data_IF_346874730233
#
_entry.id   IF_346874730233
#
_cell.length_a   1.000
_cell.length_b   1.000
_cell.length_c   1.000
_cell.angle_alpha   90.00
_cell.angle_beta   90.00
_cell.angle_gamma   90.00
#
_symmetry.space_group_name_H-M   'P 1'
#
loop_
_entity.id
_entity.type
_entity.pdbx_description
1 polymer ?
#
# COMPACT_ATOMS: atom_id res chain seq x y z
N UNK A 1 -12.11 21.14 12.62
CA UNK A 1 -12.32 19.52 11.89
C UNK A 1 -12.69 20.33 10.32
N UNK A 2 -12.57 19.81 9.39
CA UNK A 2 -13.05 20.22 8.05
C UNK A 2 -13.49 19.23 7.33
N UNK A 3 -15.30 19.13 7.01
CA UNK A 3 -15.86 18.27 6.62
C UNK A 3 -15.49 18.18 4.74
N UNK A 4 -14.24 17.47 4.54
CA UNK A 4 -13.86 16.89 3.33
C UNK A 4 -14.15 15.72 3.31
N UNK A 5 -15.63 15.69 2.35
CA UNK A 5 -16.39 14.04 1.83
C UNK A 5 -15.23 13.27 1.45
N UNK A 6 -14.26 14.04 0.19
CA UNK A 6 -13.40 12.94 -0.54
C UNK A 6 -11.76 13.64 -0.81
N UNK A 7 -10.71 13.22 -0.79
CA UNK A 7 -9.47 13.25 -0.90
C UNK A 7 -8.96 13.01 -2.36
N UNK A 8 -8.93 13.58 -3.53
CA UNK A 8 -7.86 12.73 -5.13
C UNK A 8 -6.31 13.29 -4.92
N UNK A 9 -5.52 12.38 -4.92
CA UNK A 9 -3.93 12.72 -5.00
C UNK A 9 -3.07 12.34 -6.04
N UNK A 10 -3.06 12.95 -6.98
CA UNK A 10 -3.21 13.40 -8.41
C UNK A 10 -1.38 13.55 -8.85
N UNK A 11 -0.56 14.31 -7.93
CA UNK A 11 0.79 15.06 -8.02
C UNK A 11 0.85 15.12 -8.96
N UNK A 12 1.97 15.27 -9.60
CA UNK A 12 2.08 16.49 -11.15
C UNK A 12 1.75 15.14 -12.09
N UNK A 13 0.08 15.47 -12.79
CA UNK A 13 -0.49 14.30 -13.57
C UNK A 13 0.27 14.46 -15.03
N UNK A 14 0.96 15.30 -15.54
CA UNK A 14 1.64 15.83 -16.84
C UNK A 14 0.35 16.48 -17.58
N UNK A 15 0.91 16.76 -19.13
CA UNK A 15 -0.39 17.26 -19.87
C UNK A 15 -1.55 16.61 -19.88
N UNK A 16 -1.97 15.48 -20.03
CA UNK A 16 -3.12 14.96 -19.89
C UNK A 16 -3.63 14.76 -18.74
N UNK A 17 -3.13 15.20 -17.99
CA UNK A 17 -3.36 15.05 -16.28
C UNK A 17 -5.33 15.89 -15.60
N UNK A 18 -5.75 16.76 -16.36
CA UNK A 18 -7.14 17.04 -15.98
C UNK A 18 -8.25 16.08 -16.87
N UNK A 19 -7.67 15.60 -17.74
CA UNK A 19 -8.71 14.49 -18.26
C UNK A 19 -8.62 13.59 -17.42
N UNK A 20 -7.19 12.98 -16.76
CA UNK A 20 -7.56 11.50 -15.83
C UNK A 20 -8.02 11.62 -14.75
N UNK A 21 -7.93 12.82 -14.48
CA UNK A 21 -8.50 13.54 -13.26
C UNK A 21 -10.20 13.75 -13.34
N UNK A 22 -10.72 13.91 -14.22
CA UNK A 22 -12.15 14.07 -14.56
C UNK A 22 -13.05 12.44 -15.01
N UNK A 23 -11.90 11.72 -15.54
CA UNK A 23 -12.63 10.26 -15.81
C UNK A 23 -12.42 9.58 -14.24
N UNK A 24 -11.76 10.32 -13.23
CA UNK A 24 -11.51 9.50 -11.87
C UNK A 24 -12.58 9.95 -11.36
N UNK A 25 -12.92 11.70 -11.03
CA UNK A 25 -14.15 12.08 -11.01
C UNK A 25 -15.19 11.57 -11.11
N UNK A 26 -15.83 11.36 -12.28
CA UNK A 26 -17.26 11.29 -13.07
C UNK A 26 -17.15 9.79 -12.99
N UNK A 27 -16.26 8.91 -12.69
CA UNK A 27 -16.27 7.42 -12.53
C UNK A 27 -16.14 6.55 -13.20
N UNK A 28 -16.08 7.66 -14.72
CA UNK A 28 -14.98 6.86 -16.21
C UNK A 28 -14.17 5.44 -16.16
N UNK A 29 -13.22 6.35 -14.93
CA UNK A 29 -12.08 4.83 -14.43
C UNK A 29 -12.38 5.07 -12.77
N UNK A 30 -12.08 3.59 -12.56
CA UNK A 30 -11.66 3.18 -11.13
C UNK A 30 -10.66 3.69 -10.98
N UNK A 31 -10.34 4.45 -9.71
CA UNK A 31 -9.02 4.70 -9.13
C UNK A 31 -8.07 3.37 -8.78
N UNK A 32 -7.30 3.17 -9.15
CA UNK A 32 -6.39 1.94 -8.84
C UNK A 32 -5.02 2.42 -8.04
N UNK A 33 -4.69 3.63 -8.04
CA UNK A 33 -3.39 4.28 -7.29
C UNK A 33 -3.32 3.51 -5.77
N UNK A 34 -2.13 3.42 -5.43
CA UNK A 34 -1.71 3.18 -4.31
C UNK A 34 -0.25 4.13 -3.43
N UNK A 35 0.14 4.58 -2.54
CA UNK A 35 0.70 5.50 -2.15
C UNK A 35 2.27 5.06 -1.91
N UNK A 36 2.96 5.60 -2.86
CA UNK A 36 4.98 4.97 -2.97
C UNK A 36 5.42 5.52 -1.75
N UNK A 37 4.42 6.51 -0.77
CA UNK A 37 5.09 7.11 0.34
C UNK A 37 4.16 6.88 1.44
N UNK A 38 4.74 7.21 2.90
CA UNK A 38 4.26 7.14 3.81
C UNK A 38 3.95 9.16 4.54
N UNK A 39 1.92 9.27 4.34
CA UNK A 39 2.11 10.93 4.93
C UNK A 39 1.69 10.82 6.30
N UNK A 40 2.90 11.29 7.26
CA UNK A 40 2.73 11.44 8.36
C UNK A 40 1.72 12.48 8.58
N UNK A 41 1.01 12.60 9.88
CA UNK A 41 0.09 13.56 10.97
C UNK A 41 0.63 14.77 10.73
N UNK A 42 2.56 14.94 11.47
CA UNK A 42 2.74 16.26 11.33
C UNK A 42 3.85 16.49 11.35
N UNK A 43 5.14 17.44 10.31
CA UNK A 43 6.16 17.59 10.51
C UNK A 43 7.28 16.85 11.84
N UNK A 44 6.34 17.14 12.92
CA UNK A 44 6.81 17.22 14.44
C UNK A 44 7.44 15.40 14.34
N UNK A 45 6.83 15.27 13.84
CA UNK A 45 6.88 12.84 13.56
C UNK A 45 7.97 13.04 12.86
N UNK A 46 8.61 13.76 11.99
CA UNK A 46 9.78 13.69 11.52
C UNK A 46 11.03 14.08 11.97
N UNK A 47 11.86 13.10 12.33
CA UNK A 47 13.60 12.99 12.34
C UNK A 47 13.61 14.55 12.08
N UNK A 48 14.78 15.47 12.27
CA UNK A 48 15.68 16.09 11.79
C UNK A 48 16.24 16.03 10.66
N UNK A 49 16.14 17.18 9.91
CA UNK A 49 16.64 17.25 7.96
C UNK A 49 18.34 16.74 8.46
N UNK A 50 19.16 17.08 9.59
CA UNK A 50 20.45 16.88 9.32
C UNK A 50 20.69 15.30 9.83
N UNK A 51 19.55 14.60 10.16
CA UNK A 51 19.93 13.06 11.11
C UNK A 51 19.44 12.04 10.05
N UNK A 52 20.25 11.93 9.09
CA UNK A 52 20.88 10.60 7.83
C UNK A 52 20.56 9.53 8.58
N UNK A 53 20.10 8.86 9.71
CA UNK A 53 19.41 7.97 10.33
C UNK A 53 18.07 7.20 9.56
N UNK A 54 17.69 6.20 9.81
CA UNK A 54 16.18 6.00 9.26
C UNK A 54 15.26 5.33 10.42
N UNK A 55 16.10 5.28 11.42
CA UNK A 55 14.83 5.41 12.63
C UNK A 55 14.26 6.17 12.74
N UNK A 56 12.46 6.45 13.01
CA UNK A 56 11.12 6.88 12.91
C UNK A 56 11.32 7.53 11.14
N UNK A 57 11.96 7.26 10.22
CA UNK A 57 11.72 7.36 8.95
C UNK A 57 10.87 6.12 7.76
N UNK A 58 9.96 6.59 7.05
CA UNK A 58 9.73 5.78 6.20
C UNK A 58 8.77 4.73 6.71
N UNK A 59 7.63 3.87 5.85
CA UNK A 59 6.77 2.86 6.69
C UNK A 59 7.50 1.83 7.06
N UNK A 60 9.28 1.64 6.67
CA UNK A 60 9.81 0.47 7.98
C UNK A 60 10.07 0.56 8.91
N UNK A 61 10.59 1.62 9.05
CA UNK A 61 11.13 2.45 10.50
C UNK A 61 10.29 3.14 11.16
N UNK A 62 9.13 3.94 11.09
CA UNK A 62 8.49 4.71 11.59
C UNK A 62 7.02 3.61 12.61
N UNK A 63 6.87 3.80 13.82
CA UNK A 63 6.47 3.08 14.52
C UNK A 63 5.06 3.46 15.68
N UNK A 64 4.87 4.51 14.80
CA UNK A 64 3.78 5.69 15.31
C UNK A 64 2.81 6.02 14.52
N UNK A 65 1.26 6.18 14.43
CA UNK A 65 0.38 6.21 13.58
C UNK A 65 0.37 7.37 12.63
N UNK A 66 0.29 7.31 11.57
CA UNK A 66 -0.05 8.13 10.05
C UNK A 66 -1.05 8.30 9.59
N UNK A 67 -0.70 9.39 8.56
CA UNK A 67 -2.04 9.49 8.43
C UNK A 67 -2.61 8.84 7.32
N UNK A 68 -1.82 8.47 6.36
CA UNK A 68 -2.49 7.51 5.05
C UNK A 68 -0.93 7.01 4.89
N UNK A 69 -0.91 5.36 5.41
CA UNK A 69 0.49 4.91 5.46
C UNK A 69 0.99 4.27 3.67
N UNK A 70 2.04 3.76 4.07
CA UNK A 70 2.60 3.02 2.55
C UNK A 70 1.42 2.16 2.11
N UNK A 71 1.56 2.41 0.77
CA UNK A 71 0.40 1.48 -0.14
C UNK A 71 -0.98 1.29 -0.19
N UNK A 72 -1.14 2.78 1.13
CA UNK A 72 -2.86 3.06 1.02
C UNK A 72 -2.89 3.60 -0.30
N UNK A 73 -4.28 3.00 -1.04
CA UNK A 73 -4.82 3.52 -2.27
C UNK A 73 -6.47 2.96 -1.87
N UNK A 74 -7.25 3.72 -2.05
CA UNK A 74 -9.23 2.98 -2.10
C UNK A 74 -9.69 2.80 -3.93
N UNK A 75 -10.47 2.09 -4.25
CA UNK A 75 -11.12 1.64 -4.72
C UNK A 75 -12.92 2.22 -4.73
N UNK A 76 -13.25 2.31 -6.09
CA UNK A 76 -15.09 2.72 -6.52
C UNK A 76 -15.65 1.11 -5.81
N UNK A 77 -15.08 0.12 -5.91
CA UNK A 77 -15.54 -0.94 -5.75
C UNK A 77 -14.41 -1.76 -4.14
N UNK A 78 -15.07 -3.02 -3.81
CA UNK A 78 -14.53 -3.06 -2.53
C UNK A 78 -14.31 -4.65 -3.00
N UNK A 79 -12.85 -5.24 -2.27
CA UNK A 79 -11.96 -6.10 -2.51
C UNK A 79 -11.83 -6.98 -1.15
N UNK A 80 -12.20 -8.30 -1.29
CA UNK A 80 -12.18 -9.39 0.44
C UNK A 80 -10.79 -10.11 -0.52
N UNK A 81 -10.03 -10.33 1.06
CA UNK A 81 -8.58 -11.11 0.90
C UNK A 81 -8.86 -12.50 1.66
N UNK A 82 -8.57 -13.17 1.05
CA UNK A 82 -8.61 -14.67 1.64
C UNK A 82 -7.09 -14.78 2.54
N UNK A 83 -7.37 -15.74 4.02
CA UNK A 83 -6.35 -15.41 4.68
C UNK A 83 -5.29 -16.14 3.72
N UNK A 84 -3.71 -15.55 3.88
CA UNK A 84 -2.77 -16.75 2.83
C UNK A 84 -2.86 -17.93 3.44
N UNK A 85 -2.42 -19.04 2.49
CA UNK A 85 -1.88 -20.32 2.68
C UNK A 85 -0.60 -20.28 1.45
N UNK A 86 0.36 -20.60 2.89
CA UNK A 86 1.90 -20.82 2.43
C UNK A 86 1.76 -22.59 2.11
N UNK A 87 2.95 -22.30 0.99
CA UNK A 87 3.00 -24.34 0.74
C UNK A 87 3.66 -25.19 1.65
N UNK A 88 4.57 -24.52 2.97
CA UNK A 88 5.36 -25.38 3.61
C UNK A 88 5.25 -24.41 5.08
N UNK A 89 5.20 -24.64 6.06
CA UNK A 89 5.34 -23.73 7.36
C UNK A 89 6.82 -23.91 7.52
N UNK A 90 7.53 -24.31 7.24
CA UNK A 90 9.18 -24.48 7.81
C UNK A 90 10.05 -24.61 6.27
N UNK A 91 11.09 -23.71 5.83
CA UNK A 91 11.70 -23.88 4.86
C UNK A 91 13.16 -23.97 5.06
N UNK A 92 13.59 -24.40 4.19
CA UNK A 92 15.32 -24.14 4.25
C UNK A 92 15.78 -23.03 3.74
N UNK A 93 16.96 -22.93 3.59
CA UNK A 93 17.94 -21.62 2.84
C UNK A 93 17.50 -21.42 1.25
N UNK A 94 17.45 -22.63 0.88
CA UNK A 94 17.22 -22.56 -0.77
C UNK A 94 16.17 -23.05 -0.85
N UNK A 95 15.17 -23.56 -0.23
CA UNK A 95 13.91 -23.38 -0.54
C UNK A 95 13.52 -22.63 -0.97
N UNK A 96 12.29 -22.30 -1.90
CA UNK A 96 11.21 -21.66 -2.31
C UNK A 96 9.94 -22.01 -1.87
N UNK A 97 9.42 -20.79 -0.87
CA UNK A 97 8.02 -20.89 -0.29
C UNK A 97 7.04 -19.88 -1.43
N UNK A 98 5.96 -21.00 -1.52
CA UNK A 98 4.78 -20.15 -2.08
C UNK A 98 3.68 -19.93 -1.58
N UNK A 99 3.28 -18.51 -1.98
CA UNK A 99 2.35 -17.93 -1.12
C UNK A 99 0.48 -17.73 -2.37
N UNK A 100 -0.26 -17.69 -1.68
CA UNK A 100 -1.20 -17.97 -2.40
C UNK A 100 -2.47 -17.10 -1.67
N UNK A 101 -3.05 -16.22 -2.45
CA UNK A 101 -3.49 -15.46 -1.70
C UNK A 101 -4.71 -15.29 -2.64
N UNK A 102 -6.14 -15.50 -2.66
CA UNK A 102 -7.64 -15.48 -3.33
C UNK A 102 -7.97 -14.03 -2.90
N UNK A 103 -8.30 -13.21 -4.08
CA UNK A 103 -8.77 -11.81 -3.94
C UNK A 103 -9.83 -11.52 -4.79
N UNK A 104 -10.69 -11.53 -3.93
CA UNK A 104 -11.98 -11.41 -5.19
C UNK A 104 -13.27 -9.79 -4.99
N UNK A 105 -13.30 -9.46 -6.16
CA UNK A 105 -14.25 -8.11 -6.21
C UNK A 105 -15.61 -8.22 -5.78
N UNK A 106 -15.93 -7.85 -4.38
CA UNK A 106 -17.12 -7.95 -3.55
C UNK A 106 -17.82 -6.92 -3.90
N UNK A 107 -17.59 -5.50 -4.58
CA UNK A 107 -18.38 -4.51 -4.96
C UNK A 107 -19.37 -4.64 -6.13
N UNK A 108 -19.65 -3.76 -6.83
CA UNK A 108 -19.79 -3.24 -7.98
C UNK A 108 -19.75 -2.95 -9.11
N UNK A 109 -18.16 -2.34 -9.08
CA UNK A 109 -17.75 -1.69 -9.98
C UNK A 109 -16.40 -3.27 -10.21
N UNK A 110 -16.03 -2.86 -11.69
CA UNK A 110 -14.95 -3.52 -12.19
C UNK A 110 -13.54 -2.66 -11.29
N UNK A 111 -13.00 -3.39 -10.90
CA UNK A 111 -11.58 -2.50 -10.21
C UNK A 111 -10.31 -2.68 -10.17
N UNK A 112 -9.29 -2.45 -10.17
CA UNK A 112 -7.96 -2.80 -9.57
C UNK A 112 -7.32 -2.67 -8.47
N UNK A 113 -6.54 -2.95 -7.59
CA UNK A 113 -6.08 -3.18 -6.74
C UNK A 113 -4.66 -3.96 -6.79
N UNK A 114 -3.92 -3.15 -6.03
CA UNK A 114 -2.49 -3.47 -6.30
C UNK A 114 -2.08 -4.77 -4.18
N UNK A 115 -1.80 -5.65 -4.83
CA UNK A 115 -1.48 -6.76 -3.70
C UNK A 115 -0.28 -6.86 -3.18
N UNK A 116 0.05 -6.70 -2.12
CA UNK A 116 1.21 -6.30 -1.27
C UNK A 116 1.57 -7.45 -0.10
N UNK A 117 2.91 -7.93 -0.51
CA UNK A 117 3.63 -8.87 0.03
C UNK A 117 4.51 -8.38 1.30
N UNK A 118 4.09 -7.88 2.48
CA UNK A 118 5.12 -8.04 3.51
C UNK A 118 5.87 -9.34 4.18
N UNK A 119 7.03 -9.08 4.46
CA UNK A 119 7.44 -10.45 5.37
C UNK A 119 8.66 -9.18 6.55
N UNK A 120 8.67 -9.55 7.47
CA UNK A 120 8.73 -9.02 9.16
C UNK A 120 10.10 -10.57 9.04
N UNK A 121 10.75 -10.11 9.75
CA UNK A 121 12.28 -11.38 10.35
C UNK A 121 12.03 -10.83 12.07
N UNK A 122 11.44 -12.04 12.60
CA UNK A 122 11.31 -11.33 14.27
C UNK A 122 12.65 -11.62 15.20
N UNK A 123 13.47 -12.01 14.52
CA UNK A 123 14.38 -12.00 15.41
C UNK A 123 16.20 -12.46 14.32
N UNK A 124 16.42 -11.20 14.71
CA UNK A 124 17.88 -11.20 13.80
C UNK A 124 19.33 -10.59 14.91
N UNK A 125 20.24 -11.18 14.22
CA UNK A 125 21.57 -10.87 15.14
C UNK A 125 22.19 -9.62 15.07
N UNK A 126 21.46 -8.50 14.35
CA UNK A 126 21.19 -7.44 13.62
C UNK A 126 20.24 -6.64 14.23
N UNK A 127 20.68 -5.25 14.94
CA UNK A 127 19.14 -4.26 15.08
C UNK A 127 18.67 -4.03 13.65
N UNK A 128 17.30 -4.60 13.94
CA UNK A 128 16.57 -4.69 13.18
C UNK A 128 15.14 -3.34 13.31
N UNK A 129 15.08 -2.11 13.09
CA UNK A 129 13.95 -1.37 13.57
C UNK A 129 13.32 -1.50 12.29
N UNK A 130 12.77 -3.07 11.31
CA UNK A 130 12.04 -2.77 10.14
C UNK A 130 11.07 -3.78 10.95
N UNK A 131 9.90 -2.60 10.45
CA UNK A 131 8.37 -3.30 10.94
C UNK A 131 7.75 -4.29 10.18
N UNK A 132 7.80 -4.12 8.90
CA UNK A 132 7.84 -4.94 7.69
C UNK A 132 9.06 -4.36 6.37
N UNK A 133 8.57 -5.41 5.63
CA UNK A 133 9.55 -4.83 4.28
C UNK A 133 8.35 -5.34 2.93
N UNK A 134 8.46 -4.52 2.23
CA UNK A 134 7.78 -4.97 0.75
C UNK A 134 8.54 -6.42 0.27
N UNK A 135 8.13 -7.60 0.10
CA UNK A 135 8.87 -7.87 -0.77
C UNK A 135 8.40 -8.62 -2.14
N UNK A 136 7.33 -8.45 -2.65
CA UNK A 136 6.62 -8.14 -3.89
C UNK A 136 5.24 -7.95 -3.72
N UNK A 137 4.83 -7.57 -5.07
CA UNK A 137 3.15 -6.42 -5.26
C UNK A 137 3.24 -7.19 -6.29
N UNK A 138 1.44 -7.31 -6.77
CA UNK A 138 1.01 -7.68 -8.16
C UNK A 138 0.16 -6.95 -8.11
N UNK A 139 -0.19 -6.04 -9.13
CA UNK A 139 -1.25 -5.56 -9.77
C UNK A 139 -2.54 -6.58 -10.51
N UNK A 140 -3.98 -6.55 -9.95
CA UNK A 140 -5.11 -7.37 -10.14
C UNK A 140 -5.81 -6.77 -10.68
N UNK A 141 -6.46 -7.13 -11.56
CA UNK A 141 -7.85 -6.41 -12.60
C UNK A 141 -8.47 -7.39 -12.34
N UNK A 142 -9.76 -7.04 -11.33
CA UNK A 142 -10.92 -7.83 -11.06
C UNK A 142 -12.52 -7.10 -11.62
N UNK A 143 -13.37 -8.02 -12.46
CA UNK A 143 -14.41 -7.63 -13.32
C UNK A 143 -15.54 -8.37 -12.23
N UNK A 144 -16.23 -7.33 -12.42
CA UNK A 144 -17.53 -7.25 -11.92
C UNK A 144 -18.62 -8.46 -12.82
N UNK A 145 -19.17 -9.22 -12.46
CA UNK A 145 -20.43 -9.89 -13.02
C UNK A 145 -21.87 -9.59 -12.72
#
# INVERSE_FOLDING_TARGET
MSCIAFKLTAWYPGQAGGEAVAEVLFGDYNPSGSLPVTFYKSINDLPPFEDYNMKGRTYRYFGAEVLYPFGYGLSYTDFSYSKPKLSKAEINKDETLNVKVTITNTGKYDGTTVVQLYINDKESSVILYVFKQLWSYVLCCLIFF
#
